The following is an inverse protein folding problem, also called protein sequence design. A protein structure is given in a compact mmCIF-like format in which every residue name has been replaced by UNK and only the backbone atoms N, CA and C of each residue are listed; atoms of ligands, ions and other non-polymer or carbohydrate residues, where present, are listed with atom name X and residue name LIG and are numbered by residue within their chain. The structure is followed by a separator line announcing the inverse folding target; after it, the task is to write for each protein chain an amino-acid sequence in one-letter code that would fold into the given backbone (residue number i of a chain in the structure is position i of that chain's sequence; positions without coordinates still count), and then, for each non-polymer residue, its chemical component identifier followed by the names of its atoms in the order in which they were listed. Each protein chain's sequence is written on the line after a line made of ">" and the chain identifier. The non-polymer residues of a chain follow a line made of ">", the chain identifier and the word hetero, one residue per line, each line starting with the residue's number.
data_IF_130509004588
#
_entry.id   IF_130509004588
#
_cell.length_a   1.000
_cell.length_b   1.000
_cell.length_c   1.000
_cell.angle_alpha   90.00
_cell.angle_beta   90.00
_cell.angle_gamma   90.00
#
_symmetry.space_group_name_H-M   'P 1'
#
loop_
_entity.id
_entity.type
_entity.pdbx_description
1 polymer ?
#
# COMPACT_ATOMS: atom_id res chain seq x y z
N UNK A 1 3.73 -2.99 -7.33
CA UNK A 1 3.07 -3.67 -6.41
C UNK A 1 2.80 -5.51 -6.44
N UNK A 2 3.74 -6.25 -5.81
CA UNK A 2 3.61 -7.60 -6.04
C UNK A 2 3.05 -8.51 -5.51
N UNK A 3 2.13 -9.43 -5.63
CA UNK A 3 1.28 -10.21 -4.93
C UNK A 3 1.28 -10.06 -3.59
N UNK A 4 -0.16 -10.20 -3.20
CA UNK A 4 -0.55 -9.79 -1.91
C UNK A 4 0.22 -10.77 -0.73
N UNK A 5 0.59 -10.70 0.42
CA UNK A 5 1.22 -11.63 1.50
C UNK A 5 0.98 -11.08 2.78
N UNK A 6 0.21 -11.86 3.68
CA UNK A 6 0.54 -10.72 4.72
C UNK A 6 1.10 -11.30 5.72
N UNK A 7 1.99 -11.78 5.81
CA UNK A 7 3.81 -11.55 6.15
C UNK A 7 3.83 -10.46 5.97
N UNK A 8 4.01 -9.58 4.80
CA UNK A 8 4.07 -8.24 4.34
C UNK A 8 3.56 -7.37 5.14
N UNK A 9 2.00 -7.58 5.12
CA UNK A 9 1.44 -6.42 5.63
C UNK A 9 1.47 -6.31 7.31
N UNK A 10 1.43 -7.68 8.11
CA UNK A 10 2.06 -8.19 9.04
C UNK A 10 3.58 -6.85 9.54
N UNK A 11 4.04 -7.62 8.68
CA UNK A 11 5.42 -6.43 8.93
C UNK A 11 5.74 -5.32 8.87
N UNK A 12 4.89 -4.85 7.63
CA UNK A 12 4.49 -3.21 7.70
C UNK A 12 4.07 -2.49 9.02
N UNK A 13 2.78 -3.24 9.43
CA UNK A 13 2.07 -2.74 10.51
C UNK A 13 2.65 -2.30 11.49
N UNK A 14 3.62 -3.50 11.79
CA UNK A 14 4.73 -3.99 12.82
C UNK A 14 5.96 -2.59 13.50
N UNK A 15 6.45 -2.57 11.59
CA UNK A 15 7.46 -1.53 11.33
C UNK A 15 6.46 0.12 12.10
N UNK A 16 5.54 0.10 11.52
CA UNK A 16 4.60 1.56 11.64
C UNK A 16 4.77 1.60 12.83
N UNK A 17 4.13 0.64 13.87
CA UNK A 17 3.84 1.00 15.29
C UNK A 17 5.43 1.21 15.57
N UNK A 18 5.94 0.63 15.51
CA UNK A 18 7.36 0.60 16.41
C UNK A 18 8.05 1.84 16.10
N UNK A 19 7.71 2.63 14.75
CA UNK A 19 8.23 3.86 14.35
C UNK A 19 7.37 4.82 15.35
N UNK A 20 5.83 4.55 15.52
CA UNK A 20 5.43 5.97 16.32
C UNK A 20 6.03 5.24 17.74
N UNK A 21 6.15 4.32 17.97
CA UNK A 21 5.95 4.31 19.74
C UNK A 21 7.77 4.62 19.84
N UNK A 22 8.69 4.20 19.26
CA UNK A 22 10.21 4.92 19.71
C UNK A 22 10.46 6.17 18.92
N UNK A 23 9.53 6.77 18.66
CA UNK A 23 9.78 8.38 17.87
C UNK A 23 8.94 9.29 18.28
N UNK A 24 9.35 9.82 19.83
CA UNK A 24 8.40 10.92 20.25
C UNK A 24 8.32 12.24 19.88
N UNK A 25 9.95 12.12 19.32
CA UNK A 25 9.92 13.81 18.43
C UNK A 25 9.29 13.76 17.41
N UNK A 26 8.57 13.16 16.76
CA UNK A 26 7.67 12.91 15.59
C UNK A 26 6.85 14.13 15.87
N UNK A 27 6.58 15.23 14.83
CA UNK A 27 5.14 15.85 14.86
C UNK A 27 4.11 15.39 14.91
N UNK A 28 2.52 15.81 15.10
CA UNK A 28 2.07 15.15 14.97
C UNK A 28 1.22 15.12 13.90
N UNK A 29 1.95 16.39 13.04
CA UNK A 29 1.06 16.34 11.84
C UNK A 29 1.99 14.65 11.16
N UNK A 30 2.86 14.78 11.24
CA UNK A 30 3.67 13.57 10.85
C UNK A 30 3.14 12.24 11.33
N UNK A 31 2.78 12.17 12.52
CA UNK A 31 2.39 10.93 13.00
C UNK A 31 1.21 10.39 12.67
N UNK A 32 -0.01 11.57 12.40
CA UNK A 32 -1.36 11.35 11.80
C UNK A 32 -1.17 10.77 10.24
N UNK A 33 -0.25 11.27 9.72
CA UNK A 33 0.13 10.71 8.48
C UNK A 33 0.85 9.55 8.53
N UNK A 34 1.65 8.66 8.93
CA UNK A 34 1.88 7.41 9.79
C UNK A 34 0.55 6.42 10.13
N UNK A 35 -0.06 6.94 10.93
CA UNK A 35 -1.46 6.72 11.52
C UNK A 35 -2.61 6.12 10.39
N UNK A 36 -2.45 7.06 9.58
CA UNK A 36 -3.37 6.89 7.87
C UNK A 36 -2.59 5.64 6.95
N UNK A 37 -1.46 5.75 7.00
CA UNK A 37 -0.44 4.60 5.93
C UNK A 37 -0.90 3.26 6.88
N UNK A 38 -1.35 3.37 8.31
CA UNK A 38 -1.42 2.00 8.86
C UNK A 38 -2.58 1.23 8.70
N UNK A 39 -3.86 2.18 8.59
CA UNK A 39 -5.30 2.03 8.57
C UNK A 39 -5.77 1.94 7.13
N UNK A 40 -4.72 2.39 6.20
CA UNK A 40 -4.69 2.14 4.69
C UNK A 40 -3.84 0.46 4.32
N UNK A 41 -3.20 0.03 5.09
CA UNK A 41 -3.14 -1.49 4.91
C UNK A 41 -4.00 -2.47 4.50
N UNK A 42 -3.45 -3.03 3.13
CA UNK A 42 -4.81 -4.13 3.01
C UNK A 42 -4.72 -5.46 3.93
N UNK A 43 -6.09 -6.03 4.30
CA UNK A 43 -6.17 -6.94 5.40
C UNK A 43 -6.42 -8.06 4.37
N UNK A 44 -6.99 -8.38 3.25
CA UNK A 44 -7.39 -9.20 2.36
C UNK A 44 -6.59 -8.95 1.36
N UNK A 45 -6.37 -10.31 0.16
CA UNK A 45 -5.96 -9.77 -0.57
C UNK A 45 -7.40 -9.32 -2.20
N UNK A 46 -8.57 -9.41 -1.56
CA UNK A 46 -9.68 -8.74 -2.55
C UNK A 46 -9.32 -6.80 -1.69
N UNK A 47 -8.97 -7.10 -1.20
CA UNK A 47 -9.02 -5.46 -1.01
C UNK A 47 -7.33 -5.10 -1.72
N UNK A 48 -6.84 -5.64 -1.47
CA UNK A 48 -5.05 -5.12 -2.11
C UNK A 48 -5.19 -5.10 -3.68
N UNK A 49 -6.08 -6.00 -4.00
CA UNK A 49 -6.03 -6.53 -6.00
C UNK A 49 -7.05 -5.12 -5.98
N UNK A 50 -8.14 -5.08 -5.19
CA UNK A 50 -9.06 -3.72 -5.46
C UNK A 50 -8.10 -2.55 -5.88
N UNK A 51 -7.43 -1.83 -5.00
CA UNK A 51 -6.46 -0.97 -4.89
C UNK A 51 -5.42 -1.15 -5.90
N UNK A 52 -4.43 -2.17 -6.10
CA UNK A 52 -3.93 -2.63 -7.41
C UNK A 52 -4.86 -2.34 -8.43
N UNK A 53 -5.35 -2.77 -8.83
CA UNK A 53 -6.67 -2.65 -10.00
C UNK A 53 -6.83 -1.15 -10.12
N UNK A 54 -7.59 -0.46 -8.79
CA UNK A 54 -7.69 1.43 -9.05
C UNK A 54 -6.20 1.64 -9.26
N UNK A 55 -5.37 1.47 -9.04
CA UNK A 55 -4.09 2.17 -9.05
C UNK A 55 -3.75 1.99 -10.82
N UNK A 56 -3.62 1.00 -11.03
CA UNK A 56 -3.03 0.65 -12.84
C UNK A 56 -3.60 0.45 -13.91
N UNK A 57 -5.05 0.61 -13.42
CA UNK A 57 -6.41 1.47 -14.17
C UNK A 57 -5.95 2.25 -15.13
N UNK A 58 -5.88 4.06 -13.71
CA UNK A 58 -5.46 4.81 -14.09
C UNK A 58 -4.09 5.36 -14.95
N UNK A 59 -3.54 4.33 -15.38
CA UNK A 59 -2.23 4.44 -15.83
C UNK A 59 -2.75 4.04 -17.28
N UNK A 60 -3.02 5.31 -18.57
CA UNK A 60 -2.70 4.86 -19.99
C UNK A 60 -1.44 4.45 -20.52
N UNK A 61 -1.67 3.48 -21.01
CA UNK A 61 -0.43 2.44 -21.39
C UNK A 61 -0.04 4.12 -22.76
N UNK A 62 1.16 4.28 -22.52
CA UNK A 62 1.51 5.69 -23.01
C UNK A 62 2.42 4.84 -24.60
N UNK A 63 1.99 3.48 -24.59
CA UNK A 63 2.34 3.54 -26.05
C UNK A 63 1.07 2.01 -26.55
N UNK A 64 0.03 2.55 -27.20
CA UNK A 64 -0.84 1.77 -28.01
C UNK A 64 0.22 0.52 -28.79
N UNK A 65 0.16 -0.89 -28.42
CA UNK A 65 1.21 -1.59 -29.15
C UNK A 65 0.93 -2.82 -28.56
N UNK A 66 -0.19 -3.36 -27.69
CA UNK A 66 0.09 -4.46 -27.36
C UNK A 66 -0.89 -5.68 -28.05
N UNK A 67 0.31 -6.99 -28.47
CA UNK A 67 -0.55 -7.79 -29.45
C UNK A 67 -1.17 -9.08 -28.54
N UNK A 68 -2.56 -8.39 -28.90
CA UNK A 68 -3.47 -9.15 -28.43
C UNK A 68 -3.27 -11.00 -29.50
N UNK A 69 -3.49 -11.91 -28.62
CA UNK A 69 -3.57 -13.14 -28.80
C UNK A 69 -4.63 -12.79 -28.85
N UNK A 70 -5.65 -14.01 -30.33
CA UNK A 70 -6.91 -14.36 -30.45
C UNK A 70 -7.06 -15.34 -29.80
#
# INVERSE_FOLDING_TARGET
>A
MGPFSDIKQKYRADSIKRLLDTNPQLDDYMKSIWQMKLKDLALTEDEYNTRVKQVYSLIKPKHRGWVTYE
#
